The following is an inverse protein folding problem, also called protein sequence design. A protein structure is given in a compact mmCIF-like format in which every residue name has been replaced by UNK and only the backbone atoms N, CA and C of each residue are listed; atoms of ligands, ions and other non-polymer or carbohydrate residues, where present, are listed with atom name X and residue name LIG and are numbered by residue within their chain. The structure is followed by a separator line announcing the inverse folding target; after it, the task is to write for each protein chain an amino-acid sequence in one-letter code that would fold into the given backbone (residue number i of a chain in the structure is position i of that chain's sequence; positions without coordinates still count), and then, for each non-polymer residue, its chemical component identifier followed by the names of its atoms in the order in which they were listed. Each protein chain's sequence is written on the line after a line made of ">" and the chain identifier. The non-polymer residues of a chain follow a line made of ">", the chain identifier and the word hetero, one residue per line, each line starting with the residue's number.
data_IF_879585768048
#
_entry.id   IF_879585768048
#
_cell.length_a   1.000
_cell.length_b   1.000
_cell.length_c   1.000
_cell.angle_alpha   90.00
_cell.angle_beta   90.00
_cell.angle_gamma   90.00
#
_symmetry.space_group_name_H-M   'P 1'
#
loop_
_entity.id
_entity.type
_entity.pdbx_description
1 polymer ?
#
# COMPACT_ATOMS: atom_id res chain seq x y z
N UNK A 1 0.10 20.70 57.09
CA UNK A 1 -0.08 20.21 55.87
C UNK A 1 0.17 18.77 56.28
N UNK A 2 -1.01 17.82 56.72
CA UNK A 2 -0.57 16.12 56.95
C UNK A 2 -0.68 15.38 55.83
N UNK A 3 -0.96 16.27 54.74
CA UNK A 3 -1.56 14.82 53.41
C UNK A 3 -0.37 15.18 52.31
N UNK A 4 1.01 15.94 52.17
CA UNK A 4 2.03 15.65 51.60
C UNK A 4 2.49 14.88 51.47
N UNK A 5 3.09 13.85 52.06
CA UNK A 5 3.43 12.86 51.53
C UNK A 5 2.40 11.88 50.47
N UNK A 6 0.67 11.87 50.72
CA UNK A 6 -0.06 11.14 50.06
C UNK A 6 -0.23 11.79 48.86
N UNK A 7 -0.60 12.77 48.69
CA UNK A 7 -0.16 13.90 47.37
C UNK A 7 0.81 13.40 46.32
N UNK A 8 2.18 13.17 47.11
CA UNK A 8 3.55 13.35 46.33
C UNK A 8 3.37 11.33 45.52
N UNK A 9 2.81 10.59 47.10
CA UNK A 9 2.98 9.05 46.50
C UNK A 9 1.89 9.08 44.93
N UNK A 10 0.71 9.75 45.43
CA UNK A 10 -0.27 9.44 44.43
C UNK A 10 -0.04 10.14 42.86
N UNK A 11 0.95 10.77 42.97
CA UNK A 11 1.62 11.64 41.78
C UNK A 11 2.51 10.95 40.96
N UNK A 12 3.30 10.33 42.08
CA UNK A 12 4.72 9.38 41.93
C UNK A 12 3.64 7.78 41.00
N UNK A 13 2.69 7.11 41.53
CA UNK A 13 2.54 6.34 41.24
C UNK A 13 1.19 6.80 39.46
N UNK A 14 0.79 8.22 39.76
CA UNK A 14 0.40 8.18 38.37
C UNK A 14 1.37 8.61 37.23
N UNK A 15 2.73 9.20 37.26
CA UNK A 15 3.41 9.35 36.37
C UNK A 15 4.33 7.66 36.31
N UNK A 16 4.59 7.10 37.15
CA UNK A 16 4.74 5.67 36.82
C UNK A 16 3.86 4.53 36.22
N UNK A 17 2.61 4.76 36.15
CA UNK A 17 1.40 4.10 35.38
C UNK A 17 1.71 4.38 34.32
N UNK A 18 1.56 5.96 34.06
CA UNK A 18 1.78 6.30 32.46
C UNK A 18 3.13 5.79 31.88
N UNK A 19 3.87 6.13 32.54
CA UNK A 19 5.57 5.52 31.96
C UNK A 19 5.37 4.02 31.60
N UNK A 20 4.97 3.33 32.38
CA UNK A 20 4.64 1.98 32.41
C UNK A 20 3.56 1.59 31.04
N UNK A 21 2.53 2.04 31.18
CA UNK A 21 1.65 1.92 29.85
C UNK A 21 1.98 2.62 28.59
N UNK A 22 2.35 3.91 28.52
CA UNK A 22 3.06 4.39 27.16
C UNK A 22 4.72 4.31 26.55
N UNK A 23 5.42 3.56 27.81
CA UNK A 23 6.74 3.64 27.62
C UNK A 23 7.27 2.34 27.74
N UNK A 24 7.09 1.17 28.40
CA UNK A 24 7.87 0.24 28.57
C UNK A 24 6.91 -0.63 28.33
N UNK A 25 5.51 -0.68 27.84
CA UNK A 25 4.98 -2.04 27.44
C UNK A 25 4.98 -2.10 26.25
N UNK A 26 4.46 -1.01 25.40
CA UNK A 26 4.90 -0.73 23.48
C UNK A 26 6.59 -0.79 23.79
N UNK A 27 7.69 -0.36 24.25
CA UNK A 27 8.70 -0.79 24.24
C UNK A 27 9.14 -2.90 24.43
N UNK A 28 8.29 -2.83 25.32
CA UNK A 28 8.50 -4.66 25.16
C UNK A 28 7.90 -5.49 24.35
N UNK A 29 6.58 -4.97 23.59
CA UNK A 29 6.32 -5.35 22.86
C UNK A 29 6.53 -5.29 20.60
N UNK A 30 7.03 -3.94 20.78
CA UNK A 30 7.12 -3.34 19.58
C UNK A 30 8.71 -3.63 19.83
N UNK A 31 10.00 -3.04 20.48
CA UNK A 31 11.05 -3.17 20.48
C UNK A 31 11.66 -4.49 20.41
N UNK A 32 11.20 -5.49 20.32
CA UNK A 32 11.86 -7.05 20.56
C UNK A 32 11.52 -7.63 19.12
N UNK A 33 10.60 -7.19 18.30
CA UNK A 33 9.99 -7.45 17.27
C UNK A 33 11.11 -8.81 16.31
N UNK A 34 10.67 -9.34 15.86
CA UNK A 34 11.61 -10.09 14.63
C UNK A 34 11.04 -10.29 13.55
N UNK A 35 12.22 -10.68 11.96
CA UNK A 35 11.52 -10.76 11.40
C UNK A 35 10.95 -11.92 11.39
N UNK A 36 9.71 -12.02 10.66
CA UNK A 36 8.22 -12.99 10.59
C UNK A 36 8.32 -13.07 9.04
N UNK A 37 7.55 -14.58 8.55
CA UNK A 37 7.57 -15.25 7.89
C UNK A 37 6.45 -14.85 6.66
N UNK A 38 6.42 -14.71 5.88
CA UNK A 38 5.06 -14.43 5.10
C UNK A 38 4.06 -15.46 4.79
N UNK A 39 2.93 -15.75 4.76
CA UNK A 39 2.13 -16.56 4.96
C UNK A 39 1.32 -16.74 3.36
N UNK A 40 1.48 -17.60 2.69
CA UNK A 40 2.07 -19.29 2.67
C UNK A 40 3.55 -18.89 2.28
N UNK A 41 3.95 -18.35 1.68
CA UNK A 41 5.34 -18.32 0.83
C UNK A 41 6.16 -18.62 1.99
N UNK A 42 6.13 -18.09 3.11
CA UNK A 42 7.18 -18.73 4.04
C UNK A 42 8.62 -17.89 3.55
N UNK A 43 8.70 -16.69 3.20
CA UNK A 43 9.40 -15.81 3.12
C UNK A 43 9.78 -14.94 3.94
N UNK A 44 11.04 -14.58 4.37
CA UNK A 44 11.07 -13.47 5.43
C UNK A 44 11.27 -12.41 5.52
N UNK A 45 10.45 -11.74 6.31
CA UNK A 45 9.84 -9.95 6.26
C UNK A 45 10.03 -9.68 7.40
N UNK A 46 10.42 -8.00 7.21
CA UNK A 46 11.38 -7.26 6.23
C UNK A 46 11.57 -8.09 5.63
N UNK A 47 12.45 -7.53 4.30
CA UNK A 47 13.93 -7.09 3.48
C UNK A 47 14.66 -6.10 4.24
N UNK A 48 15.71 -6.11 4.69
CA UNK A 48 16.06 -5.23 5.05
C UNK A 48 16.45 -4.25 4.03
N UNK A 49 16.65 -2.59 3.91
CA UNK A 49 17.56 -1.60 2.72
C UNK A 49 18.76 -1.56 2.90
N UNK A 50 19.82 -2.44 2.42
CA UNK A 50 20.96 -2.11 2.20
C UNK A 50 21.27 -1.11 1.11
N UNK A 51 22.62 -0.87 1.83
CA UNK A 51 23.24 0.22 0.46
C UNK A 51 22.45 1.55 0.48
N UNK A 52 22.67 1.51 -1.19
CA UNK A 52 21.68 3.32 -1.25
C UNK A 52 20.41 3.18 -0.70
N UNK A 53 19.39 2.08 -0.53
CA UNK A 53 18.24 2.12 -0.38
C UNK A 53 17.99 2.90 0.80
N UNK A 54 19.38 2.69 2.20
CA UNK A 54 19.03 3.33 3.53
C UNK A 54 19.78 5.11 3.50
N UNK A 55 21.16 5.28 2.59
CA UNK A 55 21.44 6.10 2.78
C UNK A 55 20.59 7.05 1.62
N UNK A 56 19.15 6.69 1.11
CA UNK A 56 18.17 7.74 0.26
C UNK A 56 17.31 7.61 2.19
N UNK A 57 16.86 6.80 3.08
CA UNK A 57 15.95 7.51 3.68
C UNK A 57 17.00 8.63 4.21
N UNK A 58 17.97 8.90 4.89
CA UNK A 58 18.69 10.00 5.03
C UNK A 58 18.38 11.13 4.27
N UNK A 59 18.02 11.15 3.09
CA UNK A 59 18.05 12.07 1.99
C UNK A 59 16.33 12.80 2.21
N UNK A 60 15.82 11.35 2.49
CA UNK A 60 14.07 11.77 2.28
C UNK A 60 13.47 12.23 3.79
N UNK A 61 14.53 12.07 4.46
CA UNK A 61 14.23 12.70 6.46
C UNK A 61 14.91 14.22 5.98
N UNK A 62 16.43 14.45 5.22
CA UNK A 62 16.87 15.61 5.51
C UNK A 62 15.96 16.90 4.54
N UNK A 63 15.13 15.89 3.42
CA UNK A 63 14.27 17.14 2.22
C UNK A 63 12.57 17.05 3.39
N UNK A 64 12.46 16.54 4.50
CA UNK A 64 11.09 17.11 4.69
C UNK A 64 10.16 16.48 4.22
N UNK A 65 10.28 15.06 3.14
CA UNK A 65 9.21 14.35 2.18
C UNK A 65 7.88 14.09 3.52
N UNK A 66 8.43 13.57 4.36
CA UNK A 66 7.56 12.93 5.64
C UNK A 66 6.27 13.90 6.21
N UNK A 67 6.41 15.41 5.87
CA UNK A 67 5.78 16.34 6.33
C UNK A 67 4.61 16.37 4.84
N UNK A 68 4.43 16.10 3.70
CA UNK A 68 3.70 15.79 3.32
C UNK A 68 3.26 14.94 2.87
N UNK A 69 3.62 13.36 2.44
CA UNK A 69 3.40 12.05 2.06
C UNK A 69 3.48 11.20 3.63
N UNK A 70 2.63 10.15 3.70
CA UNK A 70 3.00 9.13 5.14
C UNK A 70 3.26 7.87 4.51
N UNK A 71 4.00 6.84 5.07
CA UNK A 71 3.87 5.56 4.87
C UNK A 71 3.12 4.73 6.03
N UNK A 72 1.98 5.50 5.60
CA UNK A 72 1.20 4.34 6.40
C UNK A 72 -0.01 4.25 6.10
N UNK A 73 -0.34 3.27 5.68
CA UNK A 73 -1.73 2.47 4.98
C UNK A 73 -2.94 2.02 5.97
N UNK A 74 -3.77 3.14 6.00
CA UNK A 74 -4.98 3.19 6.94
C UNK A 74 -6.27 2.17 6.45
N UNK A 75 -6.55 1.18 7.56
CA UNK A 75 -7.73 0.08 6.81
C UNK A 75 -8.97 0.67 8.16
N UNK A 76 -10.14 0.45 7.59
CA UNK A 76 -11.32 0.88 8.48
C UNK A 76 -11.94 -0.44 9.08
N UNK A 77 -11.87 -1.12 7.59
CA UNK A 77 -12.80 -2.79 8.03
C UNK A 77 -12.29 -3.41 7.64
N UNK A 78 -13.01 -5.10 7.55
CA UNK A 78 -12.68 -6.07 6.84
C UNK A 78 -14.50 -6.58 6.82
N UNK A 79 -14.12 -7.36 5.46
CA UNK A 79 -15.40 -7.74 5.06
C UNK A 79 -14.85 -9.43 4.44
N UNK A 80 -16.24 -10.38 4.21
CA UNK A 80 -15.85 -11.48 3.59
C UNK A 80 -15.82 -11.54 2.42
N UNK A 81 -15.19 -12.22 0.86
CA UNK A 81 -15.22 -12.76 0.01
C UNK A 81 -15.24 -14.23 -0.03
N UNK A 82 -16.37 -14.62 -1.01
CA UNK A 82 -17.12 -16.14 -1.00
C UNK A 82 -16.10 -16.80 -2.13
N UNK A 83 -14.97 -17.65 -1.57
CA UNK A 83 -13.96 -17.91 -3.15
C UNK A 83 -14.57 -19.49 -3.15
N UNK A 84 -14.83 -19.50 -4.65
CA UNK A 84 -15.03 -21.19 -4.56
C UNK A 84 -14.16 -21.77 -5.29
N UNK A 85 -13.16 -22.62 -4.65
CA UNK A 85 -12.06 -22.92 -4.73
C UNK A 85 -11.89 -24.28 -6.12
N UNK A 86 -13.00 -24.84 -5.80
CA UNK A 86 -12.92 -26.42 -6.69
C UNK A 86 -14.00 -26.76 -6.84
N UNK A 87 -15.14 -27.15 -7.83
CA UNK A 87 -15.65 -27.54 -8.22
C UNK A 87 -16.02 -29.22 -7.67
N UNK A 88 -17.39 -29.53 -7.13
CA UNK A 88 -17.85 -31.04 -6.83
C UNK A 88 -17.85 -31.84 -8.14
N UNK A 89 -18.20 -33.34 -7.29
CA UNK A 89 -19.18 -34.11 -8.72
C UNK A 89 -19.64 -33.94 -9.19
N UNK A 90 -21.08 -32.80 -8.38
CA UNK A 90 -21.98 -32.81 -9.05
C UNK A 90 -22.69 -31.57 -9.58
N UNK A 91 -22.36 -31.22 -10.59
CA UNK A 91 -22.21 -29.71 -11.19
C UNK A 91 -23.67 -29.80 -11.57
N UNK A 92 -25.02 -29.58 -11.65
CA UNK A 92 -26.28 -29.53 -11.37
C UNK A 92 -26.19 -29.17 -9.79
N UNK A 93 -26.34 -29.83 -9.00
CA UNK A 93 -26.12 -29.26 -7.12
C UNK A 93 -25.49 -27.93 -7.29
N UNK A 94 -24.07 -27.66 -7.50
CA UNK A 94 -23.42 -26.75 -7.42
C UNK A 94 -23.99 -25.30 -8.51
N UNK A 95 -24.81 -25.66 -9.29
CA UNK A 95 -24.93 -24.91 -10.11
C UNK A 95 -25.95 -24.23 -9.71
N UNK A 96 -27.31 -24.89 -8.71
CA UNK A 96 -28.31 -24.44 -8.10
C UNK A 96 -27.81 -23.92 -6.96
N UNK A 97 -26.90 -24.40 -6.60
CA UNK A 97 -26.37 -23.93 -5.15
C UNK A 97 -25.54 -22.08 -5.79
N UNK A 98 -24.91 -22.04 -6.71
CA UNK A 98 -25.11 -21.05 -6.74
C UNK A 98 -26.00 -19.95 -7.20
N UNK A 99 -26.77 -20.49 -7.68
CA UNK A 99 -28.00 -19.27 -8.02
C UNK A 99 -28.87 -19.16 -6.72
N UNK A 100 -28.59 -19.96 -5.65
CA UNK A 100 -29.32 -19.74 -4.52
C UNK A 100 -28.57 -18.46 -4.00
N UNK A 101 -26.98 -18.46 -4.25
CA UNK A 101 -26.73 -17.52 -3.21
C UNK A 101 -26.24 -15.98 -4.14
N UNK A 102 -26.53 -16.51 -5.64
CA UNK A 102 -26.46 -15.42 -6.77
C UNK A 102 -27.52 -15.20 -7.59
N UNK A 103 -28.96 -14.96 -7.00
CA UNK A 103 -30.48 -14.94 -7.60
C UNK A 103 -30.00 -13.90 -9.24
N UNK A 104 -29.00 -13.13 -8.65
CA UNK A 104 -29.03 -12.32 -10.26
C UNK A 104 -28.55 -12.96 -11.17
N UNK A 105 -28.08 -14.16 -11.19
CA UNK A 105 -27.16 -14.59 -12.61
C UNK A 105 -28.06 -15.51 -12.88
N UNK A 106 -28.18 -14.76 -14.02
CA UNK A 106 -28.45 -16.35 -15.02
C UNK A 106 -27.97 -17.90 -15.46
N UNK A 107 -28.65 -18.42 -15.88
CA UNK A 107 -27.86 -19.51 -15.90
C UNK A 107 -26.88 -19.66 -16.66
N UNK A 108 -26.54 -18.91 -17.71
CA UNK A 108 -25.19 -19.22 -19.05
C UNK A 108 -24.02 -18.62 -17.74
N UNK A 109 -24.19 -17.04 -17.30
CA UNK A 109 -23.30 -16.76 -16.46
C UNK A 109 -23.14 -17.23 -15.40
N UNK A 110 -23.78 -18.50 -14.37
CA UNK A 110 -23.50 -19.13 -13.34
C UNK A 110 -22.59 -20.43 -14.32
N UNK A 111 -23.00 -20.92 -15.14
CA UNK A 111 -22.09 -21.67 -15.71
C UNK A 111 -20.82 -21.57 -16.10
N UNK A 112 -20.46 -20.21 -16.55
CA UNK A 112 -19.92 -19.63 -17.27
C UNK A 112 -18.52 -19.18 -15.96
N UNK A 113 -18.96 -19.10 -14.68
CA UNK A 113 -18.47 -18.67 -13.51
C UNK A 113 -17.77 -20.38 -13.15
N UNK A 114 -18.30 -21.22 -13.03
CA UNK A 114 -17.98 -22.57 -12.49
C UNK A 114 -16.36 -23.13 -13.78
N UNK A 115 -16.38 -22.65 -14.82
CA UNK A 115 -14.97 -22.71 -15.76
C UNK A 115 -14.00 -22.47 -15.70
N UNK A 116 -14.30 -21.07 -14.81
CA UNK A 116 -12.97 -20.63 -14.45
C UNK A 116 -12.84 -20.58 -13.24
N UNK A 117 -12.79 -21.94 -12.18
CA UNK A 117 -11.94 -21.86 -11.15
C UNK A 117 -10.54 -21.94 -10.81
N UNK A 118 -9.73 -21.24 -9.35
CA UNK A 118 -10.78 -20.26 -8.65
C UNK A 118 -11.37 -19.18 -8.89
N UNK A 119 -12.71 -19.23 -8.03
CA UNK A 119 -13.29 -17.82 -8.98
C UNK A 119 -14.45 -17.08 -7.05
N UNK A 120 -13.75 -15.63 -7.53
CA UNK A 120 -14.84 -15.10 -6.25
C UNK A 120 -16.40 -15.01 -6.58
N UNK A 121 -17.31 -16.02 -5.62
CA UNK A 121 -18.84 -15.75 -6.21
C UNK A 121 -19.23 -14.43 -5.60
N UNK A 122 -19.46 -14.20 -4.10
CA UNK A 122 -19.61 -13.30 -3.50
C UNK A 122 -18.77 -12.37 -2.78
N UNK A 123 -19.33 -11.00 -2.75
CA UNK A 123 -17.82 -10.06 -2.52
C UNK A 123 -18.68 -9.21 -1.49
N UNK A 124 -17.74 -9.14 -0.08
CA UNK A 124 -18.21 -7.65 0.46
C UNK A 124 -18.91 -8.06 2.00
N UNK A 125 -18.99 -9.53 2.44
CA UNK A 125 -20.59 -9.74 2.78
C UNK A 125 -19.86 -9.84 4.65
N UNK A 126 -20.57 -9.80 5.29
CA UNK A 126 -20.49 -10.17 6.80
C UNK A 126 -19.71 -10.90 7.11
N UNK A 127 -19.11 -11.39 8.02
CA UNK A 127 -18.57 -12.81 8.27
C UNK A 127 -19.17 -14.47 8.54
N UNK A 128 -20.78 -13.94 9.00
CA UNK A 128 -21.32 -14.77 9.52
C UNK A 128 -22.46 -15.11 8.04
N UNK A 129 -22.32 -13.74 7.24
CA UNK A 129 -23.36 -14.65 5.95
C UNK A 129 -22.23 -15.20 4.97
N UNK A 130 -20.93 -14.83 5.14
CA UNK A 130 -20.11 -15.59 4.26
C UNK A 130 -19.67 -17.15 4.83
N UNK A 131 -20.14 -17.13 6.19
CA UNK A 131 -19.76 -18.59 6.23
C UNK A 131 -21.07 -19.26 5.70
N UNK A 132 -22.20 -18.80 5.91
CA UNK A 132 -23.45 -19.43 5.55
C UNK A 132 -23.57 -19.85 4.15
N UNK A 133 -23.05 -18.65 3.43
CA UNK A 133 -23.00 -18.80 1.75
C UNK A 133 -22.20 -19.75 1.03
N UNK A 134 -20.29 -19.96 2.26
CA UNK A 134 -19.79 -21.21 1.31
C UNK A 134 -20.09 -22.32 1.83
N UNK A 135 -21.10 -22.43 3.45
CA UNK A 135 -21.57 -23.92 3.76
C UNK A 135 -22.56 -24.45 2.27
N UNK A 136 -23.47 -23.66 1.63
CA UNK A 136 -24.21 -23.50 0.64
C UNK A 136 -23.60 -23.63 -0.30
N UNK A 137 -22.28 -23.14 -0.72
CA UNK A 137 -21.64 -23.64 -2.41
C UNK A 137 -20.91 -25.14 -1.75
N UNK A 138 -20.79 -25.62 -0.63
CA UNK A 138 -19.95 -26.37 -0.16
C UNK A 138 -20.53 -28.09 -0.59
N UNK A 139 -21.59 -28.15 -1.43
CA UNK A 139 -22.37 -28.77 -1.81
C UNK A 139 -21.51 -30.32 -2.83
N UNK A 140 -21.88 -31.24 -2.71
CA UNK A 140 -21.30 -32.30 -3.48
C UNK A 140 -19.73 -32.83 -3.90
N UNK A 141 -19.08 -32.09 -2.32
CA UNK A 141 -17.75 -32.42 -2.64
C UNK A 141 -17.16 -31.23 -3.43
N UNK A 142 -17.60 -30.13 -3.82
CA UNK A 142 -17.22 -28.69 -3.89
C UNK A 142 -16.25 -28.02 -2.78
N UNK A 143 -15.19 -27.18 -2.96
CA UNK A 143 -14.87 -26.20 -1.90
C UNK A 143 -15.17 -24.66 -1.92
N UNK A 144 -16.03 -24.58 -0.89
CA UNK A 144 -15.71 -23.13 -1.28
C UNK A 144 -15.82 -22.26 0.54
N UNK A 145 -14.59 -21.24 0.05
CA UNK A 145 -13.95 -20.92 1.55
C UNK A 145 -14.37 -19.41 1.51
N UNK A 146 -14.73 -18.59 2.88
CA UNK A 146 -15.04 -17.36 2.62
C UNK A 146 -13.61 -17.06 3.46
N UNK A 147 -12.67 -15.73 2.75
CA UNK A 147 -11.51 -15.24 2.49
C UNK A 147 -11.89 -13.35 3.31
N UNK A 148 -11.15 -13.44 4.37
CA UNK A 148 -10.76 -11.91 4.91
C UNK A 148 -10.14 -10.97 4.08
N UNK A 149 -11.32 -9.53 3.63
CA UNK A 149 -10.83 -8.70 2.66
C UNK A 149 -10.58 -7.44 3.52
N UNK A 150 -9.85 -6.85 3.29
CA UNK A 150 -9.18 -5.65 4.23
C UNK A 150 -10.03 -4.48 3.33
N UNK A 151 -10.65 -3.28 3.52
CA UNK A 151 -11.53 -2.18 2.94
C UNK A 151 -10.72 -1.05 3.79
N UNK A 152 -11.01 0.13 3.12
CA UNK A 152 -10.82 1.22 3.75
C UNK A 152 -10.42 2.36 2.50
N UNK A 153 -10.51 3.49 2.80
CA UNK A 153 -10.18 4.42 1.76
C UNK A 153 -8.48 4.73 0.68
N UNK A 154 -7.74 4.08 1.92
CA UNK A 154 -6.40 3.66 1.29
C UNK A 154 -6.16 2.78 0.39
N UNK A 155 -6.77 1.50 0.54
CA UNK A 155 -6.96 0.19 -0.10
C UNK A 155 -7.71 0.57 -1.15
N UNK A 156 -8.76 1.24 -0.89
CA UNK A 156 -9.81 1.77 -2.30
C UNK A 156 -8.88 2.14 -3.27
N UNK A 157 -8.41 3.29 -2.77
CA UNK A 157 -7.50 3.94 -3.73
C UNK A 157 -6.11 3.34 -4.19
N UNK A 158 -5.96 1.95 -3.75
CA UNK A 158 -5.19 1.18 -4.23
C UNK A 158 -3.07 1.79 -3.49
N UNK A 159 -3.44 2.35 -2.61
CA UNK A 159 -1.91 2.60 -1.61
C UNK A 159 -1.57 1.45 -1.03
N UNK A 160 -2.48 0.23 -0.51
CA UNK A 160 -1.67 -1.14 -0.36
C UNK A 160 -2.87 -2.29 -0.03
N UNK A 161 -2.68 -3.25 -0.02
CA UNK A 161 -3.75 -4.60 -0.14
C UNK A 161 -3.79 -4.77 1.59
N UNK A 162 -3.33 -4.39 2.87
CA UNK A 162 -3.41 -4.10 3.93
C UNK A 162 -3.06 -3.27 4.86
N UNK A 163 -3.61 -2.99 6.16
CA UNK A 163 -2.76 -1.67 6.98
C UNK A 163 -0.99 -2.17 6.93
N UNK A 164 -1.12 -1.22 7.05
CA UNK A 164 0.19 -0.95 7.84
C UNK A 164 0.98 -1.75 9.91
N UNK A 165 1.87 -2.53 9.82
CA UNK A 165 1.95 -3.00 11.08
C UNK A 165 3.10 -2.86 11.51
N UNK A 166 3.62 -2.94 12.53
CA UNK A 166 5.14 -2.60 13.59
C UNK A 166 6.28 -3.31 12.80
N UNK A 167 5.98 -4.55 11.88
CA UNK A 167 6.79 -5.37 11.31
C UNK A 167 7.55 -4.67 9.88
N UNK A 168 6.33 -3.78 9.38
CA UNK A 168 6.96 -3.24 8.13
C UNK A 168 7.96 -2.10 8.60
N UNK A 169 8.44 -1.78 9.43
CA UNK A 169 8.96 -0.56 10.35
C UNK A 169 10.43 -0.99 10.83
N UNK A 170 10.09 -2.64 10.69
CA UNK A 170 11.43 -3.09 11.60
C UNK A 170 12.75 -2.80 11.36
N UNK A 171 13.21 -2.32 10.25
CA UNK A 171 14.67 -1.88 9.49
C UNK A 171 15.06 -0.26 9.58
N UNK A 172 13.26 0.25 9.91
CA UNK A 172 13.57 1.80 9.68
C UNK A 172 13.66 2.93 10.91
N UNK A 173 14.88 3.33 10.99
CA UNK A 173 15.33 4.29 12.05
C UNK A 173 16.17 5.71 11.64
N UNK A 174 14.81 6.67 12.15
CA UNK A 174 13.84 6.68 12.54
C UNK A 174 12.14 6.50 11.60
N UNK A 175 11.54 5.84 11.94
CA UNK A 175 10.54 5.42 11.07
C UNK A 175 9.71 6.73 10.54
N UNK A 176 9.34 6.54 9.58
CA UNK A 176 9.09 7.84 8.77
C UNK A 176 7.73 7.99 8.36
N UNK A 177 6.74 7.99 8.88
CA UNK A 177 5.02 7.50 9.22
C UNK A 177 4.52 8.88 8.68
N UNK A 178 4.91 9.73 8.87
CA UNK A 178 4.78 11.03 7.57
C UNK A 178 3.72 11.76 9.25
N UNK A 179 3.26 13.04 8.62
CA UNK A 179 2.14 14.08 9.20
C UNK A 179 0.73 14.26 8.70
N UNK A 180 1.38 14.12 7.08
CA UNK A 180 -0.20 14.57 6.47
C UNK A 180 -0.10 14.18 5.24
N UNK A 181 -1.03 14.11 4.60
CA UNK A 181 -1.47 13.27 2.79
C UNK A 181 -1.54 14.65 2.14
N UNK A 182 -0.87 15.83 2.10
CA UNK A 182 -0.83 16.67 0.61
C UNK A 182 -0.20 15.44 -0.59
N UNK A 183 0.29 14.89 -0.37
CA UNK A 183 0.87 13.70 -1.17
C UNK A 183 -0.30 12.81 -1.10
N UNK A 184 0.40 11.28 -2.03
CA UNK A 184 -0.60 10.11 -1.81
C UNK A 184 0.74 9.67 -0.25
N UNK A 185 0.33 8.46 -0.05
CA UNK A 185 0.85 7.41 0.90
C UNK A 185 1.90 6.60 0.10
N UNK A 186 3.62 6.83 0.69
CA UNK A 186 4.30 6.13 0.49
C UNK A 186 4.73 4.28 0.20
N UNK A 187 4.22 4.12 1.51
CA UNK A 187 4.12 2.92 1.93
C UNK A 187 4.88 1.57 1.32
N UNK A 188 3.94 1.69 0.36
CA UNK A 188 3.85 0.72 -1.39
C UNK A 188 4.24 1.12 -2.32
N UNK A 189 4.84 2.23 -2.24
CA UNK A 189 4.76 3.47 -3.63
C UNK A 189 5.79 1.92 -4.76
N UNK A 190 6.52 1.55 -4.55
CA UNK A 190 7.11 0.08 -5.02
C UNK A 190 6.82 -0.12 -5.94
N UNK A 191 5.55 -1.23 -5.20
CA UNK A 191 4.62 -1.91 -6.11
C UNK A 191 3.58 -1.31 -6.91
N UNK A 192 3.30 -0.26 -6.92
CA UNK A 192 2.73 1.08 -7.48
C UNK A 192 3.51 1.98 -8.29
N UNK A 193 4.27 2.27 -8.28
CA UNK A 193 5.29 2.59 -9.26
C UNK A 193 7.08 2.31 -9.15
N UNK A 194 6.78 1.08 -9.87
CA UNK A 194 8.29 0.52 -9.59
C UNK A 194 9.32 1.12 -10.55
N UNK A 195 9.02 1.93 -11.80
CA UNK A 195 9.69 2.92 -12.86
C UNK A 195 10.73 3.64 -12.15
N UNK A 196 11.82 3.57 -12.18
CA UNK A 196 13.11 4.76 -11.30
C UNK A 196 13.40 6.13 -12.22
N UNK A 197 12.96 5.91 -13.10
CA UNK A 197 13.18 7.46 -13.80
C UNK A 197 11.77 8.30 -13.91
N UNK A 198 10.75 7.58 -13.64
CA UNK A 198 9.53 7.97 -13.40
C UNK A 198 9.41 8.84 -12.22
N UNK A 199 10.24 8.14 -11.80
CA UNK A 199 10.44 8.94 -9.88
C UNK A 199 11.43 10.40 -9.90
N UNK A 200 12.66 10.17 -10.76
CA UNK A 200 13.99 10.64 -11.07
C UNK A 200 12.90 12.28 -11.77
N UNK A 201 12.00 11.77 -12.55
CA UNK A 201 11.30 12.94 -13.52
C UNK A 201 10.92 13.52 -12.25
N UNK A 202 9.87 13.00 -11.72
CA UNK A 202 8.80 13.17 -10.62
C UNK A 202 9.77 14.48 -9.49
N UNK A 203 10.73 13.86 -8.85
CA UNK A 203 11.62 14.88 -7.95
C UNK A 203 11.67 16.02 -9.19
N UNK A 204 12.26 15.88 -10.15
CA UNK A 204 13.19 16.92 -11.16
C UNK A 204 11.88 18.06 -11.52
N UNK A 205 10.98 17.87 -11.83
CA UNK A 205 9.63 18.28 -12.53
C UNK A 205 8.32 17.62 -12.30
N UNK A 206 7.52 17.34 -11.19
CA UNK A 206 6.55 16.67 -10.47
C UNK A 206 4.98 16.48 -11.89
N UNK A 207 5.16 17.94 -12.27
CA UNK A 207 4.13 18.49 -13.69
C UNK A 207 4.18 18.45 -14.68
N UNK A 208 5.45 17.30 -14.88
CA UNK A 208 6.08 16.48 -16.40
C UNK A 208 5.28 14.92 -16.51
N UNK A 209 5.16 14.18 -15.45
CA UNK A 209 4.16 12.97 -15.44
C UNK A 209 3.32 12.93 -14.60
N UNK A 210 2.95 14.37 -13.64
CA UNK A 210 1.85 14.37 -12.52
C UNK A 210 1.22 15.35 -13.21
N UNK A 211 0.43 15.81 -14.49
CA UNK A 211 -0.33 17.21 -14.14
C UNK A 211 -1.03 17.83 -13.06
N UNK A 212 -0.82 18.76 -12.86
CA UNK A 212 -1.48 19.58 -11.55
C UNK A 212 -0.42 19.14 -9.98
N UNK A 213 0.19 18.51 -10.28
CA UNK A 213 1.17 18.05 -9.29
C UNK A 213 1.16 19.05 -8.23
N UNK A 214 0.62 19.55 -6.81
CA UNK A 214 1.15 20.57 -6.21
C UNK A 214 3.10 19.95 -5.28
N UNK A 215 3.51 18.88 -5.92
CA UNK A 215 4.95 18.84 -4.81
C UNK A 215 6.19 19.68 -5.46
N UNK A 216 6.79 20.35 -4.80
CA UNK A 216 7.94 21.15 -5.22
C UNK A 216 8.63 20.22 -5.94
N UNK A 217 8.80 20.68 -7.14
CA UNK A 217 10.74 19.98 -7.67
C UNK A 217 11.80 20.20 -7.00
N UNK A 218 12.19 19.13 -6.68
CA UNK A 218 13.53 18.90 -5.74
C UNK A 218 15.32 19.39 -6.92
N UNK A 219 14.92 20.00 -7.83
CA UNK A 219 16.42 20.56 -8.79
C UNK A 219 17.44 20.46 -7.94
N UNK A 220 17.48 20.60 -6.84
CA UNK A 220 18.85 20.85 -6.36
C UNK A 220 19.48 19.68 -6.05
N UNK A 221 18.90 18.48 -6.51
CA UNK A 221 19.13 16.95 -6.44
C UNK A 221 19.42 16.64 -7.38
N UNK A 222 19.98 17.78 -8.71
CA UNK A 222 19.97 17.01 -9.77
C UNK A 222 21.40 18.24 -10.33
N UNK A 223 22.27 17.87 -11.38
CA UNK A 223 23.15 18.76 -11.83
C UNK A 223 22.64 18.63 -13.50
N UNK A 224 22.76 20.27 -13.82
CA UNK A 224 22.90 20.90 -14.99
C UNK A 224 24.28 21.11 -15.60
N UNK A 225 24.61 19.86 -16.80
CA UNK A 225 25.74 20.11 -17.11
C UNK A 225 25.84 20.02 -18.82
N UNK A 226 27.00 20.96 -19.40
CA UNK A 226 27.26 20.52 -20.79
C UNK A 226 27.06 19.26 -21.61
N UNK A 227 26.76 18.88 -22.40
CA UNK A 227 27.08 18.20 -23.25
C UNK A 227 28.42 18.40 -23.79
N UNK A 228 29.44 17.01 -23.22
CA UNK A 228 30.80 16.79 -24.36
C UNK A 228 30.61 15.83 -25.76
N UNK A 229 30.98 14.59 -25.27
CA UNK A 229 30.90 13.96 -26.15
C UNK A 229 29.66 12.75 -26.62
N UNK A 230 28.55 13.47 -26.04
CA UNK A 230 27.29 12.88 -26.22
C UNK A 230 26.35 12.59 -25.20
N UNK A 231 25.12 12.85 -25.36
CA UNK A 231 24.43 12.95 -23.53
C UNK A 231 24.94 11.69 -22.67
N UNK A 232 24.62 11.88 -21.63
CA UNK A 232 25.20 10.34 -20.83
C UNK A 232 23.91 9.88 -20.62
N UNK A 233 23.82 8.11 -20.27
CA UNK A 233 23.10 7.26 -20.32
C UNK A 233 22.34 7.77 -19.19
N UNK A 234 23.06 8.38 -18.22
CA UNK A 234 22.08 8.45 -16.93
C UNK A 234 21.10 10.05 -16.73
N UNK A 235 21.02 10.53 -18.03
CA UNK A 235 20.42 12.03 -18.14
C UNK A 235 18.79 11.63 -17.98
N UNK A 236 18.22 12.80 -17.99
CA UNK A 236 16.86 12.35 -17.30
C UNK A 236 16.25 12.89 -19.13
N UNK A 237 15.67 12.38 -19.42
CA UNK A 237 14.42 12.18 -20.88
C UNK A 237 13.13 13.10 -20.57
N UNK A 238 13.14 14.14 -20.38
CA UNK A 238 12.69 15.46 -19.93
C UNK A 238 11.83 15.99 -20.95
N UNK A 239 10.35 16.25 -21.27
CA UNK A 239 9.20 17.07 -22.20
C UNK A 239 10.46 18.24 -22.82
N UNK A 240 9.74 18.63 -23.66
CA UNK A 240 10.12 20.04 -24.04
C UNK A 240 10.20 21.24 -23.22
N UNK A 241 8.61 21.15 -22.32
CA UNK A 241 8.59 22.74 -21.43
C UNK A 241 8.99 22.60 -20.01
N UNK A 242 10.08 21.09 -19.53
CA UNK A 242 11.40 21.26 -18.56
C UNK A 242 12.34 20.55 -19.21
N UNK A 243 12.82 20.70 -20.69
CA UNK A 243 14.44 20.37 -20.84
C UNK A 243 15.67 21.78 -20.55
N UNK A 244 16.48 21.28 -20.13
CA UNK A 244 17.74 22.14 -20.57
C UNK A 244 17.62 23.25 -21.55
N UNK A 245 18.41 24.06 -22.28
CA UNK A 245 18.60 24.86 -22.88
C UNK A 245 19.21 23.80 -24.18
N UNK A 246 19.85 23.88 -25.37
CA UNK A 246 20.51 22.87 -25.98
C UNK A 246 21.74 22.71 -25.69
N UNK A 247 22.18 21.76 -26.17
CA UNK A 247 23.52 21.33 -25.82
C UNK A 247 23.70 21.20 -23.86
N UNK A 248 22.69 21.26 -23.29
CA UNK A 248 22.98 21.10 -22.13
C UNK A 248 22.06 19.42 -21.67
N UNK A 249 22.27 18.86 -20.52
CA UNK A 249 21.75 17.63 -20.04
C UNK A 249 21.34 17.44 -18.13
N UNK A 250 20.01 17.36 -17.80
CA UNK A 250 20.12 17.23 -16.52
C UNK A 250 20.19 15.89 -16.11
N UNK A 251 21.40 15.66 -14.95
CA UNK A 251 21.94 13.99 -14.50
C UNK A 251 21.14 14.35 -13.11
N UNK A 252 21.08 12.83 -12.92
CA UNK A 252 20.98 13.15 -11.10
C UNK A 252 22.14 12.59 -10.32
N UNK A 253 22.15 13.91 -9.34
CA UNK A 253 23.16 13.46 -8.39
C UNK A 253 23.04 12.05 -7.61
N UNK A 254 24.19 11.74 -6.54
CA UNK A 254 24.03 10.35 -5.87
C UNK A 254 22.83 10.55 -4.96
N UNK A 255 22.70 11.52 -4.21
CA UNK A 255 21.32 11.99 -3.24
C UNK A 255 19.93 11.33 -4.19
N UNK A 256 19.90 12.09 -5.38
CA UNK A 256 18.48 11.55 -5.83
C UNK A 256 18.18 10.07 -6.31
N UNK A 257 19.58 9.91 -6.26
CA UNK A 257 19.68 8.30 -6.70
C UNK A 257 19.21 7.13 -5.71
N UNK A 258 20.25 7.81 -4.43
CA UNK A 258 19.46 7.05 -3.24
C UNK A 258 18.44 7.60 -2.96
N UNK A 259 17.71 8.68 -3.03
CA UNK A 259 16.15 8.89 -2.44
C UNK A 259 15.19 7.79 -3.60
N UNK A 260 15.50 7.39 -4.65
CA UNK A 260 14.74 6.63 -5.47
C UNK A 260 15.02 5.17 -4.98
N UNK A 261 16.20 4.94 -4.87
CA UNK A 261 16.23 3.23 -4.54
C UNK A 261 15.74 3.58 -3.18
N UNK A 262 15.33 4.18 -2.26
CA UNK A 262 15.21 4.32 -1.14
C UNK A 262 13.63 4.13 -1.28
N UNK A 263 12.40 4.69 -1.83
CA UNK A 263 11.01 5.08 -2.76
C UNK A 263 11.03 3.40 -3.48
N UNK A 264 11.93 3.17 -4.00
CA UNK A 264 11.68 2.05 -5.15
C UNK A 264 11.82 0.80 -3.97
N UNK A 265 12.48 0.86 -2.72
CA UNK A 265 12.06 -0.29 -1.39
C UNK A 265 11.19 -0.06 -0.54
N UNK A 266 10.30 0.85 -0.88
CA UNK A 266 9.17 0.85 -0.28
C UNK A 266 8.02 -0.36 -0.19
N UNK A 267 8.00 -1.25 0.01
CA UNK A 267 6.70 -2.09 0.23
C UNK A 267 6.22 -3.08 1.30
N UNK A 268 4.67 -2.96 1.59
CA UNK A 268 3.99 -3.05 1.80
C UNK A 268 2.64 -4.05 1.95
N UNK A 269 3.13 -4.44 1.17
CA UNK A 269 2.06 -5.58 -0.03
C UNK A 269 2.20 -7.51 0.78
N UNK A 270 3.43 -7.48 1.71
CA UNK A 270 3.70 -8.84 1.68
C UNK A 270 2.49 -9.31 2.99
N UNK A 271 2.18 -10.81 2.82
CA UNK A 271 0.88 -11.35 3.13
C UNK A 271 1.54 -11.41 4.28
N UNK A 272 1.69 -10.90 6.47
CA UNK A 272 1.54 -11.19 7.24
C UNK A 272 0.45 -11.81 8.15
N UNK A 273 -0.80 -12.10 7.65
CA UNK A 273 -1.25 -12.93 8.33
C UNK A 273 -2.14 -13.84 7.69
N UNK A 274 -2.84 -14.82 8.42
CA UNK A 274 -3.53 -16.10 7.57
C UNK A 274 -5.00 -15.72 7.14
N UNK A 275 -5.23 -14.89 7.29
CA UNK A 275 -6.36 -14.17 6.38
C UNK A 275 -6.04 -14.07 4.61
N UNK A 276 -6.60 -15.22 3.91
CA UNK A 276 -6.28 -14.99 2.72
C UNK A 276 -6.55 -13.88 1.57
N UNK A 277 -5.67 -13.22 1.21
CA UNK A 277 -5.58 -12.24 0.18
C UNK A 277 -6.68 -12.64 -0.94
N UNK A 278 -7.60 -11.90 -1.40
CA UNK A 278 -8.70 -12.20 -2.48
C UNK A 278 -7.62 -12.54 -3.74
N UNK A 279 -7.72 -13.45 -4.25
CA UNK A 279 -7.50 -13.39 -5.92
C UNK A 279 -7.59 -12.48 -6.31
N UNK A 280 -6.45 -11.80 -7.00
CA UNK A 280 -6.96 -10.89 -7.71
C UNK A 280 -7.69 -11.53 -9.52
N UNK A 281 -8.59 -11.32 -9.32
CA UNK A 281 -8.97 -11.63 -11.32
C UNK A 281 -8.08 -11.43 -12.17
N UNK A 282 -8.12 -12.45 -13.08
CA UNK A 282 -7.00 -12.63 -14.19
C UNK A 282 -7.43 -11.45 -15.00
N UNK A 283 -5.78 -10.35 -15.66
CA UNK A 283 -6.20 -8.95 -16.32
C UNK A 283 -7.18 -9.55 -17.19
N UNK A 284 -8.55 -8.79 -17.78
CA UNK A 284 -9.14 -9.21 -18.52
C UNK A 284 -8.31 -8.54 -19.83
N UNK A 285 -7.86 -9.46 -20.72
CA UNK A 285 -6.51 -9.56 -22.11
C UNK A 285 -6.91 -8.48 -22.97
N UNK A 286 -8.25 -7.89 -22.97
CA UNK A 286 -8.98 -7.08 -23.81
C UNK A 286 -10.14 -5.52 -23.51
N UNK A 287 -9.69 -4.77 -22.77
CA UNK A 287 -9.27 -3.59 -21.95
C UNK A 287 -8.13 -2.79 -23.01
N UNK A 288 -8.74 -2.16 -23.85
CA UNK A 288 -7.51 -1.21 -24.72
C UNK A 288 -6.96 -0.02 -23.56
N UNK A 289 -6.02 -0.05 -23.37
CA UNK A 289 -5.39 1.04 -22.14
C UNK A 289 -6.45 2.37 -22.26
N UNK A 290 -7.05 2.11 -21.28
CA UNK A 290 -7.73 3.11 -20.90
C UNK A 290 -6.86 4.08 -20.55
N UNK A 291 -7.12 5.61 -20.47
CA UNK A 291 -6.43 6.47 -19.90
C UNK A 291 -6.53 6.28 -18.26
N UNK A 292 -5.60 5.90 -17.87
CA UNK A 292 -5.85 6.47 -15.75
C UNK A 292 -6.00 7.63 -15.60
N UNK A 293 -6.94 8.53 -16.40
CA UNK A 293 -7.00 10.12 -15.87
C UNK A 293 -7.56 9.92 -14.22
N UNK A 294 -6.83 10.74 -13.27
CA UNK A 294 -6.82 10.49 -11.89
C UNK A 294 -8.00 11.70 -12.11
N UNK A 295 -9.13 11.12 -11.67
CA UNK A 295 -10.50 12.32 -11.17
C UNK A 295 -9.65 12.43 -9.47
N UNK A 296 -9.20 13.58 -9.52
CA UNK A 296 -9.03 14.44 -8.35
C UNK A 296 -10.20 15.02 -8.67
N UNK A 297 -11.26 14.88 -7.75
CA UNK A 297 -12.58 15.43 -8.13
C UNK A 297 -12.12 16.82 -6.78
N UNK A 298 -12.28 17.88 -7.07
CA UNK A 298 -11.72 18.91 -6.00
C UNK A 298 -12.91 19.04 -5.02
N UNK A 299 -12.82 19.00 -3.20
CA UNK A 299 -13.64 19.12 -2.56
C UNK A 299 -14.48 21.02 -2.66
N UNK A 300 -15.19 20.72 -3.13
CA UNK A 300 -16.30 22.01 -3.46
C UNK A 300 -16.49 22.72 -1.66
N UNK A 301 -15.63 23.38 -0.98
CA UNK A 301 -15.72 24.03 0.33
C UNK A 301 -17.05 25.18 -0.39
N UNK A 302 -18.38 25.02 -0.11
CA UNK A 302 -19.48 25.96 0.33
C UNK A 302 -19.10 26.98 1.38
N UNK A 303 -18.95 28.21 1.29
CA UNK A 303 -18.79 28.96 2.67
C UNK A 303 -20.70 29.24 2.88
N UNK A 304 -19.77 29.24 4.52
CA UNK A 304 -21.28 29.17 5.27
C UNK A 304 -21.36 30.57 5.56
N UNK A 305 -22.93 30.78 5.49
CA UNK A 305 -23.21 32.74 5.96
C UNK A 305 -23.41 32.05 7.70
#
# INVERSE_FOLDING_TARGET
>A
MRYGPLVFLSAFFAMAASWFGFVLIPHVQVGFLQQTNTVPAGATYPVGRPGLAREGLDVYRANGCATCHTEQIGQTATVCDVVLEKAGTNQTALLNAVRQVRPDLSEAQAKSLLEQLPQTVLQSLPKEKADEDARVLSVAGSKATPWIVPVGPDIARGWGKRRTVADDFLYDYPVMLGSERIGPDLANIAVRQPDLNWHLLHLYAPQANVPGSTMPPFRFLFEKRKIDRGPSPEALSLPANFAPPAGYEIVPKLEAKALVAYLTSLRADAPLFVAPLSVAAPPETNAPAGDMSSTNSPATNAPAK
#
